data_IF_422997208470
#
_entry.id   IF_422997208470
#
_cell.length_a   1.000
_cell.length_b   1.000
_cell.length_c   1.000
_cell.angle_alpha   90.00
_cell.angle_beta   90.00
_cell.angle_gamma   90.00
#
_symmetry.space_group_name_H-M   'P 1'
#
loop_
_entity.id
_entity.type
_entity.pdbx_description
1 polymer ?
#
# COMPACT_ATOMS: atom_id res chain seq x y z
N UNK A 1 13.34 0.26 26.33
CA UNK A 1 13.88 1.42 25.74
C UNK A 1 15.28 1.56 25.91
N UNK A 2 15.54 0.95 25.12
CA UNK A 2 17.71 0.90 25.41
C UNK A 2 17.98 0.13 24.32
N UNK A 3 19.06 0.88 23.04
CA UNK A 3 19.95 0.19 22.21
C UNK A 3 19.49 -0.33 20.81
N UNK A 4 19.07 1.22 20.63
CA UNK A 4 18.80 1.64 18.69
C UNK A 4 19.66 2.23 18.25
N UNK A 5 20.82 1.77 18.77
CA UNK A 5 22.21 2.27 17.69
C UNK A 5 21.56 1.39 16.42
N UNK A 6 21.58 2.20 15.94
CA UNK A 6 21.09 2.10 14.36
C UNK A 6 21.74 1.02 13.91
N UNK A 7 21.68 -0.38 13.52
CA UNK A 7 22.47 -1.26 13.12
C UNK A 7 22.45 -0.43 11.36
N UNK A 8 23.26 -0.44 10.85
CA UNK A 8 23.89 0.39 9.60
C UNK A 8 24.20 -1.09 9.10
N UNK A 9 22.91 -2.45 9.21
CA UNK A 9 22.89 -3.30 8.07
C UNK A 9 23.71 -3.13 6.58
N UNK A 10 24.85 -3.55 6.43
CA UNK A 10 25.01 -2.65 4.94
C UNK A 10 24.22 -3.54 4.34
N UNK A 11 23.92 -2.67 2.43
CA UNK A 11 23.16 -3.11 1.77
C UNK A 11 23.37 -3.84 1.29
N UNK A 12 24.73 -4.88 1.49
CA UNK A 12 24.96 -6.37 1.17
C UNK A 12 24.41 -7.24 2.20
N UNK A 13 23.98 -7.07 3.58
CA UNK A 13 23.74 -7.56 4.42
C UNK A 13 22.09 -7.49 4.16
N UNK A 14 21.41 -6.87 3.44
CA UNK A 14 19.99 -6.70 3.44
C UNK A 14 19.61 -7.51 2.01
N UNK A 15 20.65 -7.27 0.94
CA UNK A 15 20.19 -8.13 -0.68
C UNK A 15 19.97 -9.51 -0.19
N UNK A 16 20.38 -10.30 0.88
CA UNK A 16 19.75 -11.89 0.87
C UNK A 16 18.27 -11.98 1.04
N UNK A 17 17.70 -11.19 1.39
CA UNK A 17 15.32 -10.66 1.25
C UNK A 17 15.05 -11.54 -0.09
N UNK A 18 16.23 -10.71 -1.48
CA UNK A 18 15.90 -11.07 -2.44
C UNK A 18 15.46 -12.02 -2.89
N UNK A 19 16.60 -13.16 -2.52
CA UNK A 19 16.12 -15.06 -2.15
C UNK A 19 15.02 -15.45 -1.95
N UNK A 20 14.39 -14.67 -1.09
CA UNK A 20 12.85 -15.10 -0.46
C UNK A 20 12.11 -15.34 -1.16
N UNK A 21 10.90 -16.50 -1.85
CA UNK A 21 9.75 -16.41 -2.99
C UNK A 21 8.83 -15.67 -2.20
N UNK A 22 8.89 -15.69 -0.69
CA UNK A 22 7.98 -14.68 -0.39
C UNK A 22 8.01 -13.02 0.24
N UNK A 23 8.76 -12.88 -0.33
CA UNK A 23 9.01 -11.15 -0.37
C UNK A 23 8.34 -11.03 -2.15
N UNK A 24 9.31 -11.78 -2.95
CA UNK A 24 8.15 -11.16 -3.83
C UNK A 24 6.50 -11.69 -3.93
N UNK A 25 6.16 -12.73 -3.50
CA UNK A 25 4.83 -12.63 -3.51
C UNK A 25 4.15 -11.61 -2.59
N UNK A 26 4.55 -11.42 -1.71
CA UNK A 26 4.04 -9.88 -1.13
C UNK A 26 4.54 -8.79 -1.68
N UNK A 27 5.11 -8.76 -2.09
CA UNK A 27 6.04 -7.21 -3.39
C UNK A 27 4.77 -7.36 -4.35
N UNK A 28 4.14 -8.04 -4.64
CA UNK A 28 3.12 -8.50 -6.16
C UNK A 28 2.14 -8.19 -5.28
N UNK A 29 1.28 -8.40 -3.92
CA UNK A 29 0.46 -8.40 -3.48
C UNK A 29 0.35 -6.90 -3.00
N UNK A 30 1.54 -6.42 -2.70
CA UNK A 30 1.56 -4.92 -2.31
C UNK A 30 1.41 -3.86 -3.53
N UNK A 31 2.02 -4.34 -4.97
CA UNK A 31 2.14 -4.05 -6.40
C UNK A 31 0.01 -3.66 -6.96
N UNK A 32 -0.27 -4.96 -6.45
CA UNK A 32 -1.76 -5.26 -6.53
C UNK A 32 -2.61 -4.33 -5.87
N UNK A 33 -2.42 -4.10 -4.80
CA UNK A 33 -3.11 -3.34 -3.88
C UNK A 33 -2.93 -1.82 -3.69
N UNK A 34 -1.70 -1.32 -3.27
CA UNK A 34 -1.24 0.20 -3.46
C UNK A 34 -0.95 0.56 -4.53
N UNK A 35 0.20 -0.07 -5.86
CA UNK A 35 0.08 0.05 -7.09
C UNK A 35 -0.80 0.35 -7.79
N UNK A 36 -2.06 -0.61 -7.81
CA UNK A 36 -3.60 -0.19 -8.28
C UNK A 36 -4.20 1.23 -7.74
N UNK A 37 -4.10 1.13 -6.72
CA UNK A 37 -4.74 2.48 -5.43
C UNK A 37 -3.81 3.80 -6.46
N UNK A 38 -2.43 3.66 -6.22
CA UNK A 38 -1.61 4.98 -7.13
C UNK A 38 -2.39 5.09 -8.65
N UNK A 39 -2.26 4.12 -9.17
CA UNK A 39 -2.34 4.13 -11.03
C UNK A 39 -4.03 4.48 -11.06
N UNK A 40 -5.06 4.03 -10.79
CA UNK A 40 -6.08 4.25 -10.29
C UNK A 40 -6.14 5.97 -10.40
N UNK A 41 -5.42 6.54 -8.97
CA UNK A 41 -5.62 7.83 -8.44
C UNK A 41 -5.13 8.97 -9.68
N UNK A 42 -4.34 8.22 -10.57
CA UNK A 42 -3.35 9.43 -11.37
C UNK A 42 -4.49 9.35 -13.02
N UNK A 43 -4.66 8.20 -13.32
CA UNK A 43 -5.06 7.87 -14.40
C UNK A 43 -7.13 8.18 -14.22
N UNK A 44 -7.56 8.28 -13.35
CA UNK A 44 -8.61 8.16 -13.36
C UNK A 44 -9.18 9.70 -13.70
N UNK A 45 -8.85 10.56 -13.73
CA UNK A 45 -9.62 11.96 -14.08
C UNK A 45 -9.44 12.18 -15.62
N UNK A 46 -8.50 11.53 -16.08
CA UNK A 46 -7.98 11.34 -17.73
C UNK A 46 -9.36 10.36 -18.26
N UNK A 47 -9.12 9.45 -17.61
CA UNK A 47 -10.19 8.43 -17.94
C UNK A 47 -11.48 9.07 -18.21
N UNK A 48 -11.72 9.17 -17.43
CA UNK A 48 -13.21 9.94 -17.22
C UNK A 48 -13.69 11.23 -18.19
N UNK A 49 -12.41 12.03 -18.30
CA UNK A 49 -12.53 13.50 -19.27
C UNK A 49 -12.77 13.32 -20.72
N UNK A 50 -11.97 11.26 -21.06
CA UNK A 50 -12.33 11.09 -22.31
C UNK A 50 -13.59 10.29 -22.36
N UNK A 51 -14.24 9.80 -21.41
CA UNK A 51 -15.50 8.59 -21.26
C UNK A 51 -16.76 9.69 -21.67
N UNK A 52 -16.73 11.20 -20.24
CA UNK A 52 -17.68 11.43 -19.99
C UNK A 52 -16.96 13.23 -20.24
N UNK A 53 -16.99 13.80 -21.75
CA UNK A 53 -16.94 14.91 -21.63
C UNK A 53 -17.39 16.00 -21.29
N UNK A 54 -19.01 15.66 -20.94
CA UNK A 54 -19.58 16.55 -20.66
C UNK A 54 -19.58 16.77 -18.61
N UNK A 55 -18.94 15.99 -18.03
CA UNK A 55 -18.65 16.21 -16.92
C UNK A 55 -17.94 16.70 -16.55
N UNK A 56 -18.11 17.49 -15.58
CA UNK A 56 -16.79 18.33 -14.52
C UNK A 56 -16.18 17.26 -13.71
N UNK A 57 -14.88 16.27 -14.39
CA UNK A 57 -14.44 14.96 -13.11
C UNK A 57 -14.17 15.73 -12.00
N UNK A 58 -13.16 17.15 -12.48
CA UNK A 58 -12.43 17.65 -11.17
C UNK A 58 -12.83 17.34 -10.23
N UNK A 59 -13.96 17.90 -9.76
CA UNK A 59 -14.54 17.97 -8.60
C UNK A 59 -14.99 16.93 -7.75
N UNK A 60 -15.20 16.05 -8.63
CA UNK A 60 -15.44 15.04 -8.13
C UNK A 60 -14.32 13.67 -7.80
N UNK A 61 -13.11 13.90 -8.70
CA UNK A 61 -11.81 13.16 -8.80
C UNK A 61 -11.23 12.91 -7.63
N UNK A 62 -10.95 14.00 -6.73
CA UNK A 62 -10.62 13.28 -5.34
C UNK A 62 -11.26 12.42 -4.59
N UNK A 63 -12.21 12.08 -4.80
CA UNK A 63 -12.99 11.47 -4.01
C UNK A 63 -12.91 9.89 -4.13
N UNK A 64 -11.62 9.36 -4.75
CA UNK A 64 -11.22 7.77 -5.20
C UNK A 64 -10.29 7.68 -4.10
N UNK A 65 -9.47 8.92 -3.99
CA UNK A 65 -7.75 9.29 -3.11
C UNK A 65 -8.40 9.20 -2.35
N UNK A 66 -9.65 9.72 -1.59
CA UNK A 66 -9.79 10.42 -0.27
C UNK A 66 -10.49 8.83 0.17
N UNK A 67 -11.47 7.93 -0.44
CA UNK A 67 -11.83 6.87 0.18
C UNK A 67 -10.60 6.04 0.07
N UNK A 68 -9.53 5.79 -1.02
CA UNK A 68 -8.76 4.70 -0.52
C UNK A 68 -7.75 4.86 0.30
N UNK A 69 -7.82 6.01 0.42
CA UNK A 69 -7.06 6.56 2.37
C UNK A 69 -7.51 5.99 3.40
N UNK A 70 -8.54 6.39 3.08
CA UNK A 70 -9.44 5.92 4.31
C UNK A 70 -9.51 3.97 4.89
N UNK A 71 -10.05 3.53 3.92
CA UNK A 71 -10.15 2.42 3.46
C UNK A 71 -8.50 1.68 3.59
N UNK A 72 -7.34 2.06 3.54
CA UNK A 72 -6.04 1.49 4.20
C UNK A 72 -6.49 1.40 5.35
N UNK A 73 -6.75 2.86 6.37
CA UNK A 73 -6.80 2.62 7.52
C UNK A 73 -7.54 1.45 8.14
N UNK A 74 -8.90 2.00 7.92
CA UNK A 74 -9.64 0.62 8.50
C UNK A 74 -9.59 -0.57 8.01
N UNK A 75 -8.57 -1.43 6.91
CA UNK A 75 -8.25 -2.56 6.28
C UNK A 75 -6.98 -2.86 7.20
N UNK A 76 -5.98 -1.99 7.69
CA UNK A 76 -5.20 -2.28 9.09
C UNK A 76 -5.89 -2.17 10.35
N UNK A 77 -6.80 -1.61 10.35
CA UNK A 77 -7.79 -1.91 11.21
C UNK A 77 -7.76 -3.63 12.05
N UNK A 78 -8.84 -3.80 10.58
CA UNK A 78 -9.58 -5.10 10.35
C UNK A 78 -8.40 -5.98 10.35
N UNK A 79 -7.56 -6.29 9.49
CA UNK A 79 -5.60 -7.12 9.50
C UNK A 79 -5.26 -7.25 11.23
N UNK A 80 -5.27 -6.33 11.45
CA UNK A 80 -5.26 -6.58 13.43
C UNK A 80 -5.92 -6.99 14.34
N UNK A 81 -7.31 -6.82 13.98
CA UNK A 81 -8.32 -7.06 14.66
C UNK A 81 -8.20 -9.12 14.24
N UNK A 82 -8.13 -9.32 13.28
CA UNK A 82 -8.18 -10.57 12.27
C UNK A 82 -6.83 -11.61 12.27
N UNK A 83 -5.74 -11.12 12.56
CA UNK A 83 -4.56 -11.75 12.82
C UNK A 83 -4.16 -11.75 14.00
N UNK A 84 -4.86 -10.92 15.40
CA UNK A 84 -3.95 -10.76 16.45
C UNK A 84 -4.91 -11.74 17.52
N UNK A 85 -4.09 -12.77 17.12
CA UNK A 85 -3.66 -13.94 18.31
C UNK A 85 -2.38 -14.87 18.16
N UNK A 86 -1.38 -14.08 18.13
CA UNK A 86 0.16 -14.74 17.63
C UNK A 86 1.13 -13.45 18.47
N UNK A 87 0.79 -13.99 19.94
CA UNK A 87 2.16 -12.84 20.91
C UNK A 87 2.70 -13.94 21.38
N UNK A 88 3.68 -14.50 19.94
CA UNK A 88 5.17 -15.35 20.50
C UNK A 88 6.22 -14.44 20.37
N UNK A 89 6.52 -13.94 21.77
CA UNK A 89 7.45 -13.16 22.25
C UNK A 89 8.27 -14.35 22.84
N UNK A 90 9.25 -15.01 22.16
CA UNK A 90 10.06 -16.30 22.64
C UNK A 90 11.28 -16.19 21.12
#
# INVERSE_FOLDING_TARGET
>A
MNDIAGSKASIRDQLPVLKRPHMWLLSLLYLATFGSFIGFSAGFAMLAKTQFPAVDILKLAFFGPFIGALARSFGGIISDRLGGVRGDAG
#
